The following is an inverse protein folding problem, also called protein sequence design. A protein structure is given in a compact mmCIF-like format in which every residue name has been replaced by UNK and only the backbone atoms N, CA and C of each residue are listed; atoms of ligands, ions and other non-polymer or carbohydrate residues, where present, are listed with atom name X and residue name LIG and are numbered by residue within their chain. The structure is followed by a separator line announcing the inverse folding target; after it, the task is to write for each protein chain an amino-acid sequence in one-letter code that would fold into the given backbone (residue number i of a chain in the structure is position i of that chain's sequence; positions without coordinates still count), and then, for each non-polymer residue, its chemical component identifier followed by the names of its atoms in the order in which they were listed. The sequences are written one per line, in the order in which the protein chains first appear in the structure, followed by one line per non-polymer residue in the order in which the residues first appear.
data_IF_850715760602
#
_entry.id   IF_850715760602
#
_cell.length_a   1.000
_cell.length_b   1.000
_cell.length_c   1.000
_cell.angle_alpha   90.00
_cell.angle_beta   90.00
_cell.angle_gamma   90.00
#
_symmetry.space_group_name_H-M   'P 1'
#
loop_
_entity.id
_entity.type
_entity.pdbx_description
1 polymer ?
#
# COMPACT_ATOMS: atom_id res chain seq x y z
N UNK A 1 -31.59 4.63 -3.92
CA UNK A 1 -30.72 4.41 -5.16
C UNK A 1 -31.99 4.67 -6.01
N UNK A 2 -31.22 4.91 -6.96
CA UNK A 2 -32.44 4.71 -8.10
C UNK A 2 -32.83 3.17 -8.22
N UNK A 3 -34.53 3.60 -8.84
CA UNK A 3 -34.59 2.11 -9.27
C UNK A 3 -34.53 1.25 -10.23
N UNK A 4 -33.67 0.47 -10.71
CA UNK A 4 -32.96 -0.14 -11.74
C UNK A 4 -33.81 -1.40 -11.94
N UNK A 5 -34.18 -1.97 -12.87
CA UNK A 5 -35.07 -3.10 -13.84
C UNK A 5 -34.02 -3.03 -15.06
N UNK A 6 -34.49 -4.35 -15.27
CA UNK A 6 -33.40 -5.18 -16.08
C UNK A 6 -34.56 -5.89 -16.69
N UNK A 7 -34.98 -5.94 -18.10
CA UNK A 7 -35.54 -7.19 -18.90
C UNK A 7 -34.38 -7.95 -19.94
N UNK A 8 -34.47 -8.92 -19.49
CA UNK A 8 -33.97 -10.17 -20.39
C UNK A 8 -34.93 -11.78 -20.72
N UNK A 9 -33.19 -12.36 -21.60
CA UNK A 9 -34.10 -13.44 -22.31
C UNK A 9 -32.94 -14.58 -21.46
N UNK A 10 -32.87 -15.65 -21.42
CA UNK A 10 -32.25 -16.88 -21.13
C UNK A 10 -30.85 -17.11 -22.02
N UNK A 11 -31.15 -17.11 -22.88
CA UNK A 11 -29.99 -16.82 -24.30
C UNK A 11 -28.91 -15.91 -24.13
N UNK A 12 -29.36 -14.71 -23.85
CA UNK A 12 -28.61 -13.52 -24.12
C UNK A 12 -27.15 -12.90 -23.16
N UNK A 13 -26.54 -13.00 -24.80
CA UNK A 13 -25.17 -12.96 -24.38
C UNK A 13 -25.07 -11.17 -23.34
N UNK A 14 -25.90 -10.25 -24.33
CA UNK A 14 -25.63 -9.07 -23.51
C UNK A 14 -25.75 -8.64 -22.28
N UNK A 15 -27.19 -9.28 -21.96
CA UNK A 15 -28.13 -9.88 -20.58
C UNK A 15 -27.02 -9.81 -19.78
N UNK A 16 -26.13 -11.02 -19.91
CA UNK A 16 -25.30 -11.14 -19.20
C UNK A 16 -24.25 -10.63 -18.65
N UNK A 17 -23.82 -9.55 -19.71
CA UNK A 17 -22.75 -8.68 -19.87
C UNK A 17 -23.32 -7.66 -18.87
N UNK A 18 -24.36 -7.44 -18.92
CA UNK A 18 -25.14 -5.90 -18.34
C UNK A 18 -25.70 -6.36 -16.82
N UNK A 19 -25.64 -7.59 -16.79
CA UNK A 19 -25.86 -8.15 -15.02
C UNK A 19 -24.84 -8.35 -14.33
N UNK A 20 -23.61 -8.85 -15.42
CA UNK A 20 -22.16 -8.67 -14.65
C UNK A 20 -21.70 -7.51 -14.01
N UNK A 21 -21.80 -6.33 -15.32
CA UNK A 21 -21.69 -5.07 -14.43
C UNK A 21 -21.94 -4.36 -13.52
N UNK A 22 -23.57 -4.13 -13.58
CA UNK A 22 -24.47 -3.89 -12.31
C UNK A 22 -24.08 -4.74 -10.96
N UNK A 23 -23.23 -5.84 -11.13
CA UNK A 23 -23.44 -6.74 -9.98
C UNK A 23 -21.62 -6.10 -9.47
N UNK A 24 -20.60 -5.81 -10.38
CA UNK A 24 -19.37 -5.54 -10.33
C UNK A 24 -19.37 -4.25 -9.84
N UNK A 25 -20.41 -3.40 -9.94
CA UNK A 25 -20.89 -2.03 -9.61
C UNK A 25 -21.66 -1.51 -8.36
N UNK A 26 -21.94 -2.85 -7.82
CA UNK A 26 -22.81 -3.03 -6.44
C UNK A 26 -24.20 -2.25 -6.54
N UNK A 27 -24.55 -2.13 -7.65
CA UNK A 27 -26.14 -1.92 -8.06
C UNK A 27 -27.27 -2.77 -7.93
N UNK A 28 -28.11 -2.54 -6.97
CA UNK A 28 -29.74 -3.60 -7.04
C UNK A 28 -29.94 -3.54 -8.11
N UNK A 29 -31.05 -4.51 -8.74
CA UNK A 29 -31.31 -4.17 -10.07
C UNK A 29 -32.88 -5.29 -9.76
N UNK A 30 -34.16 -5.25 -10.31
CA UNK A 30 -35.02 -6.24 -10.54
C UNK A 30 -34.92 -6.22 -11.77
N UNK A 31 -34.61 -7.98 -12.23
CA UNK A 31 -34.66 -8.35 -13.38
C UNK A 31 -35.88 -9.11 -13.45
N UNK A 32 -36.49 -8.72 -14.98
CA UNK A 32 -37.75 -9.25 -15.62
C UNK A 32 -37.90 -10.15 -16.79
N UNK A 33 -37.85 -11.27 -16.99
CA UNK A 33 -37.52 -12.45 -18.19
C UNK A 33 -38.48 -12.13 -18.99
N UNK A 34 -38.61 -11.54 -20.12
CA UNK A 34 -39.56 -11.14 -20.96
C UNK A 34 -39.55 -12.60 -22.56
N UNK A 35 -38.32 -13.10 -22.08
CA UNK A 35 -38.79 -14.55 -23.23
C UNK A 35 -39.78 -15.52 -22.42
N UNK A 36 -40.15 -15.42 -21.39
CA UNK A 36 -40.98 -16.66 -20.74
C UNK A 36 -42.01 -15.43 -20.20
N UNK A 37 -42.20 -14.35 -20.20
CA UNK A 37 -43.30 -13.70 -19.88
C UNK A 37 -44.02 -12.84 -20.96
N UNK A 38 -44.96 -13.14 -21.59
CA UNK A 38 -45.87 -11.88 -23.04
C UNK A 38 -46.09 -10.56 -22.79
N UNK A 39 -46.67 -10.35 -21.44
CA UNK A 39 -46.88 -9.23 -20.77
C UNK A 39 -45.87 -8.43 -20.73
N UNK A 40 -44.69 -8.48 -19.72
CA UNK A 40 -43.62 -8.02 -19.35
C UNK A 40 -42.93 -7.99 -21.03
N UNK A 41 -43.37 -8.59 -21.97
CA UNK A 41 -42.07 -8.44 -23.00
C UNK A 41 -42.95 -6.97 -24.25
N UNK A 42 -44.48 -7.11 -23.83
CA UNK A 42 -45.31 -6.15 -24.73
C UNK A 42 -45.03 -4.66 -23.53
N UNK A 43 -44.90 -4.78 -22.38
CA UNK A 43 -44.00 -3.51 -21.35
C UNK A 43 -43.15 -3.40 -21.77
N UNK A 44 -42.22 -3.74 -22.27
CA UNK A 44 -40.66 -3.39 -22.31
C UNK A 44 -40.51 -3.27 -23.68
N UNK A 45 -41.64 -2.98 -24.87
CA UNK A 45 -42.02 -2.69 -25.72
C UNK A 45 -42.56 -1.42 -26.09
N UNK A 46 -43.43 -1.11 -25.02
CA UNK A 46 -44.35 0.39 -25.08
C UNK A 46 -43.27 1.18 -24.31
N UNK A 47 -42.59 0.68 -23.60
CA UNK A 47 -41.13 1.46 -22.59
C UNK A 47 -40.07 2.00 -23.20
N UNK A 48 -39.36 1.19 -24.28
CA UNK A 48 -38.55 0.85 -24.98
C UNK A 48 -38.82 1.35 -26.17
N UNK A 49 -39.51 1.02 -26.84
CA UNK A 49 -39.64 1.03 -28.41
C UNK A 49 -38.88 -0.26 -28.77
N UNK A 50 -38.48 -0.85 -28.22
CA UNK A 50 -37.27 -2.46 -28.28
C UNK A 50 -37.72 -3.79 -28.44
N UNK A 51 -37.84 -4.30 -29.49
CA UNK A 51 -38.00 -5.90 -29.36
C UNK A 51 -36.92 -6.80 -28.86
N UNK A 52 -35.61 -6.44 -28.87
CA UNK A 52 -34.41 -6.82 -28.08
C UNK A 52 -34.39 -6.55 -26.90
N UNK A 53 -33.59 -7.75 -26.21
CA UNK A 53 -32.40 -7.31 -24.84
C UNK A 53 -31.40 -7.27 -24.91
N UNK A 54 -30.31 -6.60 -24.07
CA UNK A 54 -31.13 -6.06 -22.62
C UNK A 54 -31.84 -4.91 -23.09
N UNK A 55 -32.87 -4.30 -22.37
CA UNK A 55 -33.51 -2.86 -21.81
C UNK A 55 -33.22 -2.51 -20.55
N UNK A 56 -32.89 -1.81 -20.16
CA UNK A 56 -32.46 -1.68 -18.82
C UNK A 56 -33.27 0.17 -18.58
N UNK A 57 -34.21 0.23 -17.55
CA UNK A 57 -34.67 1.38 -17.30
C UNK A 57 -34.21 1.87 -15.88
N UNK A 58 -33.55 3.08 -15.65
CA UNK A 58 -32.97 3.69 -14.74
C UNK A 58 -33.55 4.81 -14.09
N UNK A 59 -34.61 5.15 -12.91
CA UNK A 59 -35.67 6.22 -12.73
C UNK A 59 -36.34 6.69 -13.71
N UNK A 60 -36.76 5.86 -14.82
CA UNK A 60 -37.84 6.26 -16.06
C UNK A 60 -37.01 6.36 -17.59
N UNK A 61 -35.39 6.41 -17.41
CA UNK A 61 -34.38 6.46 -18.89
C UNK A 61 -34.19 5.18 -19.25
N UNK A 62 -34.41 5.10 -20.65
CA UNK A 62 -33.81 3.90 -20.98
C UNK A 62 -32.72 3.51 -22.19
N UNK A 63 -32.39 2.22 -21.65
CA UNK A 63 -30.97 1.91 -22.01
C UNK A 63 -31.05 0.52 -22.69
N UNK A 64 -30.60 1.08 -23.97
CA UNK A 64 -30.58 -0.40 -24.96
C UNK A 64 -29.69 -0.62 -25.50
N UNK A 65 -29.41 -2.12 -25.33
CA UNK A 65 -28.39 -3.00 -25.25
C UNK A 65 -27.44 -3.30 -24.10
N UNK A 66 -26.37 -3.15 -24.43
CA UNK A 66 -25.28 -3.33 -23.58
C UNK A 66 -24.68 -2.14 -23.95
N UNK A 67 -24.68 -0.86 -23.25
CA UNK A 67 -23.67 -0.01 -23.45
C UNK A 67 -22.82 0.54 -21.79
N UNK A 68 -21.68 0.30 -22.31
CA UNK A 68 -20.92 0.40 -21.30
C UNK A 68 -20.25 1.79 -20.82
N UNK A 69 -20.11 2.49 -21.68
CA UNK A 69 -20.36 3.72 -21.64
C UNK A 69 -21.27 4.56 -21.05
N UNK A 70 -22.70 4.42 -21.32
CA UNK A 70 -24.05 5.17 -20.73
C UNK A 70 -23.79 4.32 -19.10
N UNK A 71 -23.49 3.09 -18.99
CA UNK A 71 -23.46 2.34 -17.61
C UNK A 71 -22.47 3.00 -16.97
N UNK A 72 -21.28 3.30 -17.14
CA UNK A 72 -20.18 4.08 -16.30
C UNK A 72 -20.73 5.55 -16.26
N UNK A 73 -21.28 6.42 -16.86
CA UNK A 73 -22.32 7.28 -16.74
C UNK A 73 -22.92 7.43 -15.34
N UNK A 74 -23.98 6.35 -15.55
CA UNK A 74 -24.80 6.19 -14.86
C UNK A 74 -24.56 5.57 -13.02
N UNK A 75 -23.63 4.03 -13.26
CA UNK A 75 -23.24 3.34 -12.38
C UNK A 75 -21.81 3.21 -11.98
N UNK A 76 -21.17 3.80 -12.97
CA UNK A 76 -19.38 3.88 -12.78
C UNK A 76 -19.35 4.37 -11.46
N UNK A 77 -17.80 4.14 -11.12
CA UNK A 77 -17.87 5.03 -9.81
C UNK A 77 -18.04 6.16 -9.47
N UNK A 78 -18.95 6.60 -8.72
CA UNK A 78 -19.83 7.72 -8.37
C UNK A 78 -18.31 8.81 -7.73
N UNK A 79 -18.36 9.92 -8.21
CA UNK A 79 -17.08 10.14 -7.40
C UNK A 79 -16.30 10.51 -8.55
N UNK A 80 -15.86 10.48 -9.87
CA UNK A 80 -14.90 10.58 -10.56
C UNK A 80 -15.22 12.34 -11.29
N UNK A 81 -14.27 13.19 -11.21
CA UNK A 81 -14.21 14.53 -11.40
C UNK A 81 -12.57 14.74 -12.02
N UNK A 82 -13.37 15.94 -13.21
CA UNK A 82 -12.23 16.36 -14.22
C UNK A 82 -10.64 16.87 -13.86
N UNK A 83 -10.83 17.69 -11.85
CA UNK A 83 -10.17 17.96 -11.16
C UNK A 83 -10.46 17.41 -10.40
N UNK A 84 -9.23 17.30 -8.79
CA UNK A 84 -9.77 16.86 -7.67
C UNK A 84 -9.06 18.36 -6.93
N UNK A 85 -9.10 18.49 -5.81
CA UNK A 85 -8.89 19.13 -4.79
C UNK A 85 -7.22 18.21 -4.25
N UNK A 86 -7.02 16.71 -3.65
CA UNK A 86 -5.82 16.39 -3.58
C UNK A 86 -5.83 14.59 -4.28
N UNK A 87 -4.74 14.80 -4.99
CA UNK A 87 -4.39 13.60 -5.77
C UNK A 87 -3.52 13.00 -4.58
N UNK A 88 -3.58 11.23 -4.07
CA UNK A 88 -3.36 10.42 -3.18
C UNK A 88 -2.50 9.58 -4.44
N UNK A 89 -1.13 9.31 -4.03
CA UNK A 89 -0.40 8.14 -4.83
C UNK A 89 0.03 7.09 -3.81
N UNK A 90 -0.93 6.16 -3.67
CA UNK A 90 -0.73 5.19 -2.38
C UNK A 90 -1.49 4.69 -1.60
N UNK A 91 -1.96 3.24 -1.62
CA UNK A 91 -3.53 2.89 -0.77
C UNK A 91 -2.71 2.11 0.02
N UNK A 92 -1.97 2.34 0.94
CA UNK A 92 -1.20 2.07 2.39
C UNK A 92 -1.94 2.78 3.47
N UNK A 93 -1.68 2.49 4.25
CA UNK A 93 -2.08 3.09 6.02
C UNK A 93 -1.62 4.61 5.80
N UNK A 94 -0.62 5.33 4.99
CA UNK A 94 -0.64 6.73 4.96
C UNK A 94 -1.68 7.68 3.96
N UNK A 95 -1.92 6.92 2.72
CA UNK A 95 -2.44 7.08 1.88
C UNK A 95 -3.89 6.95 2.23
N UNK A 96 -4.41 5.86 2.77
CA UNK A 96 -5.94 5.65 3.07
C UNK A 96 -6.77 6.36 4.03
N UNK A 97 -5.46 6.93 5.52
CA UNK A 97 -5.24 7.58 6.60
C UNK A 97 -5.41 9.37 5.93
N UNK A 98 -4.49 9.89 4.99
CA UNK A 98 -4.86 10.92 4.34
C UNK A 98 -6.15 11.26 3.43
N UNK A 99 -6.60 10.32 2.87
CA UNK A 99 -8.05 10.07 2.03
C UNK A 99 -8.99 10.66 2.94
N UNK A 100 -9.24 9.81 4.37
CA UNK A 100 -10.21 10.34 5.21
C UNK A 100 -10.40 11.16 5.52
N UNK A 101 -9.44 12.15 5.97
CA UNK A 101 -9.10 13.67 6.73
C UNK A 101 -8.92 14.48 5.50
N UNK A 102 -8.95 14.19 4.51
CA UNK A 102 -8.99 15.09 3.08
C UNK A 102 -10.92 15.05 3.05
N UNK A 103 -11.45 13.82 2.84
CA UNK A 103 -13.06 13.97 3.00
C UNK A 103 -13.81 14.89 4.42
N UNK A 104 -13.26 14.31 5.18
CA UNK A 104 -13.71 15.07 6.68
C UNK A 104 -13.14 16.50 6.02
N UNK A 105 -12.45 17.19 5.50
CA UNK A 105 -12.60 18.57 5.07
C UNK A 105 -13.31 18.89 3.95
N UNK A 106 -14.06 17.95 3.35
CA UNK A 106 -14.83 18.22 2.17
C UNK A 106 -14.22 18.41 1.23
N UNK A 107 -13.19 18.08 0.71
CA UNK A 107 -12.23 18.08 -0.55
C UNK A 107 -12.37 16.72 -1.42
N UNK A 108 -12.52 16.94 -2.65
CA UNK A 108 -12.54 16.03 -3.43
C UNK A 108 -10.82 15.48 -3.47
N UNK A 109 -11.26 13.62 -3.78
CA UNK A 109 -9.79 13.29 -3.09
C UNK A 109 -10.02 12.25 -4.44
N UNK A 110 -8.96 11.79 -4.95
CA UNK A 110 -8.62 10.32 -5.10
C UNK A 110 -7.68 9.75 -5.16
N UNK A 111 -7.31 8.38 -4.79
CA UNK A 111 -6.43 7.78 -4.32
C UNK A 111 -5.92 7.05 -5.32
N UNK A 112 -4.80 6.49 -6.04
CA UNK A 112 -4.17 5.82 -6.98
C UNK A 112 -3.31 5.34 -6.62
N UNK A 113 -3.31 3.69 -6.97
CA UNK A 113 -2.47 2.47 -6.29
C UNK A 113 -2.41 1.34 -7.04
N UNK A 114 -1.65 0.88 -7.08
CA UNK A 114 -1.27 -0.72 -7.22
C UNK A 114 -1.92 -1.81 -6.56
N UNK A 115 -2.10 -1.60 -4.98
CA UNK A 115 -2.83 -2.21 -4.43
C UNK A 115 -3.19 -1.45 -2.86
N UNK A 116 -4.24 -2.50 -2.89
CA UNK A 116 -5.08 -1.53 -0.91
C UNK A 116 -4.67 -2.06 -0.10
N UNK A 117 -3.87 -1.80 0.78
CA UNK A 117 -3.51 -2.41 2.00
C UNK A 117 -1.74 -1.77 2.15
N UNK A 118 -1.03 -2.38 1.13
CA UNK A 118 0.25 -1.86 0.54
C UNK A 118 1.02 -3.00 1.75
N UNK A 119 2.10 -2.78 2.52
CA UNK A 119 2.81 -3.82 3.05
C UNK A 119 2.37 -4.35 4.19
N UNK A 120 1.23 -3.47 5.06
CA UNK A 120 0.58 -3.69 6.08
C UNK A 120 -0.44 -5.50 5.69
N UNK A 121 -0.49 -5.34 4.50
CA UNK A 121 -0.79 -6.88 4.30
C UNK A 121 -0.12 -7.77 4.60
N UNK A 122 1.20 -8.30 4.39
CA UNK A 122 2.05 -8.67 4.73
C UNK A 122 2.05 -9.33 6.13
N UNK A 123 1.83 -8.64 7.06
CA UNK A 123 1.74 -8.66 8.32
C UNK A 123 0.57 -9.84 9.00
N UNK A 124 0.91 -10.97 9.55
CA UNK A 124 0.52 -12.09 10.10
C UNK A 124 -0.13 -11.69 11.25
N UNK A 125 0.56 -10.77 12.47
CA UNK A 125 0.17 -10.20 13.85
C UNK A 125 0.47 -9.06 13.86
N UNK A 126 -0.32 -8.04 13.66
CA UNK A 126 -0.21 -6.70 14.14
C UNK A 126 -0.74 -6.59 15.78
N UNK A 127 0.01 -6.13 16.67
CA UNK A 127 -0.27 -5.78 18.40
C UNK A 127 0.04 -4.40 18.75
N UNK A 128 1.14 -4.09 17.87
CA UNK A 128 1.36 -2.28 17.35
C UNK A 128 0.55 -1.30 17.62
N UNK A 129 -0.80 -1.89 16.85
CA UNK A 129 -1.17 -0.81 15.94
C UNK A 129 -2.86 -0.25 17.73
N UNK A 130 -2.78 1.06 18.12
CA UNK A 130 -3.01 1.28 19.08
C UNK A 130 -4.97 1.00 19.18
N UNK A 131 -5.73 0.35 19.57
CA UNK A 131 -7.11 0.17 19.04
C UNK A 131 -7.35 -1.39 19.36
N UNK A 132 -6.54 -2.27 18.60
CA UNK A 132 -6.64 -3.67 18.71
C UNK A 132 -5.46 -4.27 19.72
N UNK A 133 -5.82 -5.34 20.61
CA UNK A 133 -4.98 -6.32 21.25
C UNK A 133 -4.35 -7.00 19.77
N UNK A 134 -4.75 -7.49 19.23
CA UNK A 134 -4.38 -8.66 18.04
C UNK A 134 -5.20 -8.33 16.68
N UNK A 135 -4.37 -7.38 15.69
CA UNK A 135 -5.20 -7.53 14.27
C UNK A 135 -4.36 -8.37 13.04
N UNK A 136 -4.73 -8.64 12.30
CA UNK A 136 -3.76 -9.16 11.04
C UNK A 136 -3.41 -7.93 10.58
N UNK A 137 -2.83 -8.03 9.54
CA UNK A 137 -2.53 -6.74 8.72
C UNK A 137 -4.01 -6.92 7.42
N UNK A 138 -4.21 -7.91 6.65
CA UNK A 138 -5.73 -8.26 6.08
C UNK A 138 -6.80 -7.45 6.53
N UNK A 139 -7.43 -8.07 7.98
CA UNK A 139 -8.50 -7.06 8.47
C UNK A 139 -7.96 -5.75 8.97
N UNK A 140 -7.02 -5.32 9.19
CA UNK A 140 -6.83 -3.74 9.72
C UNK A 140 -7.15 -3.28 8.19
N UNK A 141 -5.93 -3.66 7.41
CA UNK A 141 -6.49 -2.74 6.12
C UNK A 141 -8.18 -2.75 5.44
N UNK A 142 -8.65 -3.95 5.61
CA UNK A 142 -9.94 -3.93 5.22
C UNK A 142 -10.98 -3.15 5.80
N UNK A 143 -10.69 -2.93 7.26
CA UNK A 143 -11.13 -1.44 7.96
C UNK A 143 -10.61 -0.13 7.70
N UNK A 144 -9.52 -0.15 7.20
CA UNK A 144 -9.39 1.10 6.25
C UNK A 144 -9.95 1.67 5.37
N UNK A 145 -9.84 0.42 4.10
CA UNK A 145 -10.92 0.64 2.92
C UNK A 145 -12.02 1.12 3.00
N UNK A 146 -12.56 0.30 3.97
CA UNK A 146 -14.38 0.08 4.42
C UNK A 146 -14.43 1.78 4.78
N UNK A 147 -13.78 2.10 5.60
CA UNK A 147 -13.92 3.62 6.15
C UNK A 147 -13.78 4.74 4.92
N UNK A 148 -12.63 4.42 3.86
CA UNK A 148 -12.33 5.07 2.83
C UNK A 148 -13.50 5.27 2.14
N UNK A 149 -14.28 4.01 1.64
CA UNK A 149 -15.25 3.81 1.11
C UNK A 149 -16.47 4.20 1.34
N UNK A 150 -16.74 4.70 2.69
CA UNK A 150 -18.34 4.88 3.07
C UNK A 150 -18.17 6.50 3.00
N UNK A 151 -17.06 7.32 2.62
CA UNK A 151 -16.83 8.65 2.69
C UNK A 151 -17.17 8.76 1.17
N UNK A 152 -17.29 7.74 0.39
CA UNK A 152 -17.51 7.94 -0.92
C UNK A 152 -15.97 8.60 -1.88
N UNK A 153 -15.04 8.35 -1.43
CA UNK A 153 -13.70 8.21 -2.03
C UNK A 153 -13.56 7.45 -3.04
N UNK A 154 -13.32 7.69 -3.95
CA UNK A 154 -12.31 6.97 -5.26
C UNK A 154 -11.22 6.12 -4.85
N UNK A 155 -10.85 5.40 -5.29
CA UNK A 155 -10.02 4.75 -5.30
C UNK A 155 -9.52 3.57 -6.86
N UNK A 156 -8.44 4.62 -7.38
CA UNK A 156 -8.51 3.82 -8.67
C UNK A 156 -6.97 2.55 -8.22
N UNK A 157 -7.24 1.68 -8.64
CA UNK A 157 -6.44 0.64 -8.93
C UNK A 157 -5.28 0.51 -10.23
N UNK A 158 -4.45 0.98 -10.03
CA UNK A 158 -3.52 1.70 -11.50
C UNK A 158 -2.32 2.12 -10.77
N UNK A 159 -1.31 1.18 -11.09
CA UNK A 159 0.26 2.17 -10.54
C UNK A 159 0.39 3.35 -11.56
N UNK A 160 1.29 4.45 -10.74
CA UNK A 160 1.81 5.12 -11.36
C UNK A 160 2.94 5.68 -11.92
N UNK A 161 2.87 6.01 -13.03
CA UNK A 161 4.16 5.63 -13.84
C UNK A 161 4.94 7.07 -14.19
N UNK A 162 4.13 8.58 -13.82
CA UNK A 162 4.57 9.70 -13.73
C UNK A 162 3.72 10.56 -13.06
N UNK A 163 4.42 11.68 -12.91
CA UNK A 163 4.10 12.92 -11.88
C UNK A 163 4.31 14.42 -12.98
N UNK A 164 3.65 15.38 -12.97
CA UNK A 164 4.01 16.48 -13.86
C UNK A 164 2.92 17.63 -13.43
N UNK A 165 4.23 18.92 -13.02
CA UNK A 165 3.37 20.22 -12.35
C UNK A 165 2.95 20.52 -13.49
N UNK A 166 1.96 21.68 -13.76
CA UNK A 166 1.13 22.16 -15.41
C UNK A 166 1.40 23.52 -14.69
N UNK A 167 1.42 24.40 -16.14
CA UNK A 167 1.23 25.62 -16.33
C UNK A 167 0.32 26.60 -15.59
N UNK A 168 -0.96 25.83 -15.17
CA UNK A 168 -1.75 26.57 -14.53
C UNK A 168 -1.66 25.99 -12.73
N UNK A 169 -0.52 25.22 -12.33
CA UNK A 169 -0.23 25.17 -11.31
C UNK A 169 -0.83 23.89 -11.11
N UNK A 170 -1.80 22.76 -11.71
CA UNK A 170 -2.21 21.91 -11.44
C UNK A 170 -1.07 20.85 -11.48
N UNK A 171 -1.57 19.47 -10.80
CA UNK A 171 -1.04 18.44 -11.00
C UNK A 171 -1.45 17.68 -11.41
N UNK A 172 -0.69 16.61 -12.87
CA UNK A 172 -1.08 15.61 -13.62
C UNK A 172 -0.33 14.14 -12.82
N UNK A 173 -1.24 13.19 -12.59
CA UNK A 173 -0.76 11.95 -12.45
C UNK A 173 -1.54 10.88 -13.64
N UNK A 174 -0.33 10.43 -13.99
CA UNK A 174 -0.09 9.64 -15.54
C UNK A 174 -0.21 7.61 -14.94
N UNK A 175 -0.73 6.70 -15.34
CA UNK A 175 -0.93 5.26 -15.00
C UNK A 175 -0.30 3.97 -15.62
N UNK A 176 -0.19 3.47 -15.34
CA UNK A 176 0.29 2.19 -16.58
C UNK A 176 -1.13 2.09 -17.39
N UNK A 177 -2.42 2.07 -17.16
CA UNK A 177 -3.56 1.95 -18.24
C UNK A 177 -3.75 3.23 -19.37
N UNK A 178 -2.35 4.36 -18.78
CA UNK A 178 -2.63 5.49 -19.89
C UNK A 178 -3.66 6.08 -19.55
N UNK A 179 -4.37 6.97 -18.12
CA UNK A 179 -5.37 7.07 -17.59
C UNK A 179 -4.62 8.56 -17.21
N UNK A 180 -5.10 9.53 -16.97
CA UNK A 180 -4.61 10.62 -17.05
C UNK A 180 -5.76 11.39 -15.77
N UNK A 181 -5.28 11.91 -14.56
CA UNK A 181 -6.07 12.53 -13.52
C UNK A 181 -5.35 13.94 -13.29
N UNK A 182 -6.05 14.93 -12.65
CA UNK A 182 -5.75 15.81 -12.52
C UNK A 182 -6.00 16.41 -11.46
N UNK A 183 -5.14 17.08 -9.91
CA UNK A 183 -5.44 17.58 -8.80
C UNK A 183 -5.24 19.04 -8.28
N UNK A 184 -5.29 19.64 -7.72
CA UNK A 184 -5.11 21.04 -7.35
C UNK A 184 -3.48 21.12 -6.36
N UNK A 185 -3.22 19.41 -5.43
CA UNK A 185 -2.44 19.19 -4.67
C UNK A 185 -2.22 17.85 -4.51
N UNK A 186 -0.70 17.35 -4.47
CA UNK A 186 -0.39 15.93 -4.64
C UNK A 186 -0.20 15.54 -2.91
N UNK A 187 -0.62 14.22 -2.91
CA UNK A 187 0.30 13.56 -1.65
C UNK A 187 0.80 12.30 -2.19
N UNK A 188 1.75 12.34 -1.67
CA UNK A 188 2.85 10.30 -1.74
C UNK A 188 2.81 9.84 -1.08
N UNK A 189 2.48 8.55 -0.91
CA UNK A 189 2.29 7.90 -0.27
C UNK A 189 3.20 6.00 -0.63
N UNK A 190 3.66 6.27 -1.04
CA UNK A 190 4.00 5.15 -2.14
C UNK A 190 4.94 4.21 -1.35
N UNK A 191 5.19 4.14 -0.22
CA UNK A 191 5.82 3.22 1.05
C UNK A 191 7.03 3.10 0.36
N UNK A 192 7.49 1.82 0.81
CA UNK A 192 8.72 1.20 0.34
C UNK A 192 8.58 -0.46 0.57
N UNK A 193 10.35 -1.18 -0.54
CA UNK A 193 10.17 -2.11 -0.20
C UNK A 193 11.42 -2.82 0.76
N UNK A 194 11.58 -3.85 1.65
CA UNK A 194 12.49 -4.14 2.54
C UNK A 194 12.97 -4.93 1.06
N UNK A 195 14.45 -4.47 1.11
CA UNK A 195 15.63 -5.83 0.64
C UNK A 195 15.75 -6.62 0.72
N UNK A 196 15.77 -7.86 0.41
CA UNK A 196 15.52 -9.22 0.77
C UNK A 196 17.64 -9.63 0.23
N UNK A 197 17.61 -10.74 0.52
CA UNK A 197 19.53 -11.50 0.18
C UNK A 197 19.38 -12.17 -1.13
N UNK A 198 17.71 -12.54 -1.56
CA UNK A 198 17.99 -13.01 -2.78
C UNK A 198 18.65 -14.28 -2.82
N UNK A 199 18.44 -15.24 -1.90
CA UNK A 199 18.36 -16.61 -1.59
C UNK A 199 17.54 -17.72 -2.07
N UNK A 200 18.23 -18.67 -2.63
CA UNK A 200 17.00 -19.58 -3.32
C UNK A 200 15.68 -20.21 -1.77
N UNK A 201 14.68 -19.98 -1.94
CA UNK A 201 13.80 -20.25 -1.31
C UNK A 201 13.67 -19.49 -0.19
N UNK A 202 14.08 -18.12 0.01
CA UNK A 202 14.12 -17.26 0.47
C UNK A 202 12.24 -17.03 1.72
N UNK A 203 11.58 -16.72 0.52
CA UNK A 203 10.33 -16.64 0.35
C UNK A 203 9.74 -17.56 1.44
N UNK A 204 10.26 -19.26 1.54
CA UNK A 204 9.38 -20.13 2.35
C UNK A 204 9.29 -19.35 3.69
N UNK A 205 10.81 -18.38 4.26
CA UNK A 205 10.67 -18.16 5.46
C UNK A 205 10.64 -16.98 6.12
N UNK A 206 9.95 -16.03 5.14
CA UNK A 206 9.51 -14.87 5.34
C UNK A 206 8.08 -14.94 6.17
N UNK A 207 7.99 -14.74 7.58
CA UNK A 207 7.34 -14.30 8.58
C UNK A 207 7.69 -15.91 9.79
N UNK A 208 7.93 -16.90 9.30
CA UNK A 208 8.48 -18.07 9.51
C UNK A 208 9.95 -18.03 10.10
N UNK A 209 10.37 -16.86 10.66
CA UNK A 209 11.65 -17.13 11.15
C UNK A 209 12.77 -16.13 10.67
N UNK A 210 12.06 -15.50 9.34
CA UNK A 210 12.87 -14.28 8.79
C UNK A 210 12.14 -13.23 8.83
N UNK A 211 12.83 -11.86 9.46
CA UNK A 211 11.59 -10.64 9.36
C UNK A 211 12.67 -9.48 8.88
N UNK A 212 12.15 -8.37 8.87
CA UNK A 212 12.45 -7.34 8.24
C UNK A 212 12.58 -5.85 9.43
N UNK A 213 11.63 -6.24 10.64
CA UNK A 213 11.13 -5.21 11.46
C UNK A 213 11.50 -6.23 12.51
N UNK A 214 12.48 -5.40 13.67
CA UNK A 214 12.91 -5.69 15.34
C UNK A 214 11.56 -5.61 15.87
N UNK A 215 11.11 -4.48 15.92
CA UNK A 215 10.52 -3.76 16.59
C UNK A 215 9.00 -4.59 16.45
N UNK A 216 8.40 -4.68 15.61
CA UNK A 216 6.84 -5.56 15.39
C UNK A 216 7.01 -7.22 15.49
N UNK A 217 8.36 -8.13 15.40
CA UNK A 217 8.84 -9.42 15.46
C UNK A 217 9.19 -9.66 16.68
N UNK A 218 10.37 -9.22 17.23
CA UNK A 218 11.36 -9.22 18.27
C UNK A 218 11.07 -9.55 19.58
N UNK A 219 9.36 -8.91 20.24
CA UNK A 219 9.13 -9.68 21.25
C UNK A 219 8.68 -11.46 20.74
N UNK A 220 8.74 -12.00 19.40
CA UNK A 220 8.19 -13.63 19.26
C UNK A 220 9.47 -14.60 19.28
N UNK A 221 10.62 -13.93 19.30
CA UNK A 221 12.02 -14.53 19.71
C UNK A 221 12.56 -14.49 20.80
N UNK A 222 12.07 -14.39 21.89
CA UNK A 222 12.20 -14.09 23.27
C UNK A 222 12.87 -15.43 23.98
N UNK A 223 14.12 -15.62 24.29
CA UNK A 223 14.88 -16.73 24.59
C UNK A 223 15.38 -17.71 23.33
N UNK A 224 15.16 -16.75 22.26
CA UNK A 224 16.16 -17.72 20.60
C UNK A 224 17.32 -17.34 20.75
N UNK A 225 18.01 -17.83 19.71
CA UNK A 225 18.98 -17.28 19.25
C UNK A 225 18.84 -16.41 17.93
N UNK A 226 19.46 -15.58 17.41
CA UNK A 226 18.93 -14.29 16.47
C UNK A 226 20.17 -13.87 15.55
N UNK A 227 20.17 -14.10 14.14
CA UNK A 227 20.94 -13.09 13.68
C UNK A 227 20.65 -12.52 12.77
N UNK A 228 21.43 -10.82 12.75
CA UNK A 228 20.74 -9.52 12.61
C UNK A 228 21.68 -9.50 11.48
N UNK A 229 20.95 -9.05 9.87
CA UNK A 229 21.79 -8.72 8.89
C UNK A 229 22.17 -7.69 8.48
N UNK A 230 23.35 -6.78 8.19
CA UNK A 230 23.40 -5.45 7.85
C UNK A 230 24.75 -4.64 8.89
N UNK A 231 25.12 -3.54 8.46
CA UNK A 231 26.43 -2.55 9.03
C UNK A 231 25.90 -1.47 9.59
N UNK A 232 24.67 -1.02 9.47
CA UNK A 232 23.75 0.34 9.23
C UNK A 232 23.80 0.49 10.92
N UNK A 233 23.03 2.62 10.77
CA UNK A 233 22.23 2.41 12.43
C UNK A 233 21.46 1.28 13.00
N UNK A 234 20.37 0.87 11.39
CA UNK A 234 19.12 0.27 11.49
C UNK A 234 19.88 -1.11 12.20
N UNK A 235 20.69 -1.60 11.75
CA UNK A 235 21.09 -3.19 12.10
C UNK A 235 21.84 -3.19 13.28
N UNK A 236 22.14 -2.02 14.15
CA UNK A 236 22.91 -1.68 15.20
C UNK A 236 21.89 -1.84 15.85
N UNK A 237 20.69 -0.86 15.71
CA UNK A 237 19.65 -0.67 16.52
C UNK A 237 19.17 -1.51 17.03
N UNK A 238 18.95 -2.75 15.79
CA UNK A 238 18.30 -4.00 15.62
C UNK A 238 18.79 -4.64 16.75
N UNK A 239 20.17 -4.86 16.57
CA UNK A 239 21.29 -5.44 17.27
C UNK A 239 20.54 -4.99 18.98
N UNK A 240 21.01 -4.26 19.37
CA UNK A 240 20.56 -3.22 20.94
C UNK A 240 19.05 -3.44 21.78
N UNK A 241 17.80 -3.48 20.45
CA UNK A 241 16.63 -4.09 20.45
C UNK A 241 16.74 -5.51 21.12
N UNK A 242 17.02 -6.27 20.20
CA UNK A 242 16.89 -7.90 20.34
C UNK A 242 17.90 -8.33 21.37
N UNK A 243 19.15 -7.54 22.03
CA UNK A 243 20.13 -7.96 23.12
C UNK A 243 19.16 -8.52 24.27
N UNK A 244 18.63 -7.45 24.71
CA UNK A 244 17.54 -7.75 26.21
C UNK A 244 16.40 -9.36 25.86
N UNK A 245 15.90 -9.19 24.52
CA UNK A 245 14.50 -9.83 23.89
C UNK A 245 15.03 -11.84 23.58
N UNK A 246 16.27 -11.81 22.68
CA UNK A 246 16.74 -12.75 22.57
C UNK A 246 18.14 -13.81 23.51
N UNK A 247 18.37 -14.91 23.26
CA UNK A 247 19.21 -15.37 23.83
C UNK A 247 20.62 -15.03 23.51
N UNK A 248 20.96 -15.36 22.10
CA UNK A 248 21.88 -14.65 21.98
C UNK A 248 21.78 -14.04 20.71
N UNK A 249 22.48 -13.06 20.34
CA UNK A 249 22.44 -12.25 19.08
C UNK A 249 23.98 -12.20 18.42
N UNK A 250 23.81 -13.17 16.72
CA UNK A 250 24.65 -12.54 15.88
C UNK A 250 24.38 -11.67 14.82
N UNK A 251 25.69 -10.36 14.84
CA UNK A 251 25.37 -9.51 14.03
C UNK A 251 26.24 -9.74 12.89
N UNK A 252 25.51 -10.06 11.27
CA UNK A 252 26.53 -10.57 10.13
C UNK A 252 26.72 -8.66 9.55
N UNK A 253 27.89 -8.92 9.41
CA UNK A 253 28.54 -7.20 8.16
C UNK A 253 29.12 -8.23 7.22
N UNK A 254 28.55 -7.40 6.17
CA UNK A 254 29.02 -7.78 4.66
C UNK A 254 30.99 -7.01 4.32
N UNK A 255 30.97 -6.25 4.84
CA UNK A 255 32.40 -5.22 5.15
C UNK A 255 32.89 -4.84 6.65
N UNK A 256 32.47 -3.57 6.54
CA UNK A 256 32.75 -2.51 7.89
C UNK A 256 31.42 -2.55 8.41
N UNK A 257 31.61 -1.81 9.67
CA UNK A 257 30.12 -1.18 10.18
C UNK A 257 29.92 0.22 10.30
N UNK A 258 29.21 0.51 9.44
CA UNK A 258 28.79 2.48 9.13
C UNK A 258 27.36 2.54 9.77
N UNK A 259 27.90 2.89 11.18
CA UNK A 259 26.43 3.65 11.81
C UNK A 259 27.65 4.63 12.73
N UNK A 260 26.44 5.54 13.37
CA UNK A 260 26.89 6.59 14.42
C UNK A 260 27.70 5.96 15.68
N UNK A 261 28.75 6.59 15.90
CA UNK A 261 29.33 6.45 17.21
C UNK A 261 28.85 6.28 18.26
N UNK A 262 27.26 6.99 18.14
CA UNK A 262 26.19 6.45 19.57
C UNK A 262 25.89 5.24 19.43
N UNK A 263 25.68 4.21 18.74
CA UNK A 263 25.65 3.19 18.43
C UNK A 263 26.38 1.97 18.69
N UNK A 264 27.74 2.23 17.85
CA UNK A 264 28.69 1.32 18.32
C UNK A 264 29.06 1.26 19.53
N UNK A 265 28.90 2.27 20.10
CA UNK A 265 29.63 2.33 21.83
C UNK A 265 28.43 1.45 22.80
N UNK A 266 27.42 1.68 22.50
CA UNK A 266 26.75 0.77 23.06
C UNK A 266 26.62 -0.99 22.86
N UNK A 267 27.31 -1.04 21.68
CA UNK A 267 27.13 -2.18 21.15
C UNK A 267 28.27 -3.31 22.52
N UNK A 268 29.28 -2.45 22.76
CA UNK A 268 30.49 -2.69 23.61
C UNK A 268 30.14 -3.52 25.37
N UNK A 269 28.30 -2.88 25.04
CA UNK A 269 27.57 -3.26 26.53
C UNK A 269 27.11 -4.44 26.45
N UNK A 270 27.03 -5.03 25.68
CA UNK A 270 26.22 -6.52 24.84
C UNK A 270 26.84 -7.42 25.34
N UNK A 271 26.42 -8.00 26.85
CA UNK A 271 27.14 -9.46 26.62
C UNK A 271 26.55 -10.53 25.64
N UNK A 272 25.87 -10.64 25.09
CA UNK A 272 25.25 -12.21 24.18
C UNK A 272 25.59 -11.72 22.66
N UNK A 273 25.93 -10.78 22.24
CA UNK A 273 26.27 -10.50 20.51
C UNK A 273 27.51 -10.82 20.78
N UNK A 274 27.49 -11.26 19.39
CA UNK A 274 28.58 -12.26 18.26
C UNK A 274 28.56 -11.21 17.41
N UNK A 275 30.05 -10.73 16.61
CA UNK A 275 29.67 -9.60 15.48
C UNK A 275 30.77 -10.24 14.65
N UNK A 276 30.13 -10.72 13.40
CA UNK A 276 31.14 -11.65 12.23
C UNK A 276 30.93 -10.37 10.80
N UNK A 277 31.96 -9.96 10.99
CA UNK A 277 32.43 -8.70 9.42
C UNK A 277 33.45 -9.80 8.71
N UNK A 278 33.14 -9.28 7.64
CA UNK A 278 33.43 -9.63 6.02
C UNK A 278 32.51 -10.79 5.98
N UNK A 279 31.03 -11.26 6.45
CA UNK A 279 30.41 -12.45 6.28
C UNK A 279 29.18 -12.02 5.64
N UNK A 280 28.85 -12.89 4.93
CA UNK A 280 27.62 -12.75 4.18
C UNK A 280 26.80 -14.13 4.00
N UNK A 281 25.40 -13.88 4.31
CA UNK A 281 24.32 -15.23 4.68
C UNK A 281 24.19 -15.84 3.24
N UNK A 282 24.57 -16.78 2.64
CA UNK A 282 24.91 -17.67 1.62
C UNK A 282 23.77 -19.03 1.41
N UNK A 283 23.34 -19.45 2.84
CA UNK A 283 22.25 -20.19 2.71
C UNK A 283 21.45 -20.29 4.25
N UNK A 284 19.69 -20.55 3.91
CA UNK A 284 18.83 -21.00 4.40
C UNK A 284 18.64 -22.36 5.07
N UNK A 285 18.21 -22.67 5.87
CA UNK A 285 17.96 -24.42 6.63
C UNK A 285 16.40 -24.50 7.72
N UNK A 286 15.86 -25.44 7.30
CA UNK A 286 14.51 -25.14 7.95
C UNK A 286 13.66 -26.31 7.35
N UNK A 287 12.33 -27.11 7.98
CA UNK A 287 11.71 -27.34 7.53
C UNK A 287 10.39 -26.87 6.98
N UNK A 288 9.78 -26.50 8.37
CA UNK A 288 8.73 -25.45 8.22
C UNK A 288 8.89 -24.12 8.46
N UNK A 289 10.09 -24.43 10.07
CA UNK A 289 10.46 -22.86 10.32
C UNK A 289 11.90 -22.75 10.47
N UNK A 290 12.35 -22.06 10.14
CA UNK A 290 14.15 -21.34 10.47
C UNK A 290 14.69 -21.87 11.41
N UNK A 291 15.56 -22.62 10.95
CA UNK A 291 16.88 -23.04 12.02
C UNK A 291 17.85 -23.18 12.30
N UNK A 292 18.24 -22.80 10.77
CA UNK A 292 19.57 -22.24 10.98
C UNK A 292 20.17 -21.47 9.83
N UNK A 293 21.19 -20.95 9.47
CA UNK A 293 22.03 -19.99 8.21
C UNK A 293 23.37 -20.90 8.05
N UNK A 294 23.63 -20.48 6.77
CA UNK A 294 25.00 -20.86 6.18
C UNK A 294 25.28 -19.20 6.01
N UNK A 295 26.79 -18.83 6.47
CA UNK A 295 27.28 -17.83 5.99
C UNK A 295 29.01 -18.03 6.04
N UNK A 296 29.15 -17.18 5.07
CA UNK A 296 30.68 -17.04 4.47
C UNK A 296 31.29 -15.96 4.84
N UNK A 297 32.59 -16.46 4.58
CA UNK A 297 33.59 -15.58 4.99
C UNK A 297 34.04 -14.67 3.65
N UNK A 298 33.87 -13.95 3.24
CA UNK A 298 33.92 -13.34 1.70
C UNK A 298 35.49 -13.62 0.98
N UNK A 299 36.10 -13.13 2.35
CA UNK A 299 38.12 -13.66 1.38
C UNK A 299 38.58 -14.28 1.31
N UNK A 300 38.04 -15.58 2.24
CA UNK A 300 38.45 -17.08 2.08
C UNK A 300 37.58 -18.11 1.81
N UNK A 301 36.27 -17.71 1.52
CA UNK A 301 35.47 -18.48 1.30
C UNK A 301 34.84 -19.59 2.28
N UNK A 302 35.29 -19.55 3.55
CA UNK A 302 34.91 -20.21 4.39
C UNK A 302 33.76 -19.88 4.78
N UNK A 303 32.83 -21.46 4.88
CA UNK A 303 31.25 -21.68 5.11
C UNK A 303 31.04 -21.66 6.74
N UNK A 304 30.32 -21.35 7.40
CA UNK A 304 29.77 -22.28 8.89
C UNK A 304 28.30 -22.21 9.09
N UNK A 305 28.03 -23.06 9.15
CA UNK A 305 26.90 -23.02 9.78
C UNK A 305 26.80 -22.83 11.10
N UNK A 306 25.21 -21.64 11.22
CA UNK A 306 24.89 -20.82 12.64
C UNK A 306 23.57 -21.53 12.81
N UNK A 307 23.25 -22.63 13.93
CA UNK A 307 22.21 -22.97 14.28
C UNK A 307 21.64 -21.32 14.84
N UNK A 308 20.17 -20.86 14.29
CA UNK A 308 19.48 -19.56 14.79
C UNK A 308 17.87 -19.89 14.63
N UNK A 309 17.52 -19.26 14.97
CA UNK A 309 15.59 -19.39 14.65
C UNK A 309 14.96 -17.96 14.33
N UNK A 310 15.64 -16.84 14.72
CA UNK A 310 15.94 -15.65 13.80
C UNK A 310 16.47 -15.17 12.83
N UNK A 311 16.05 -14.94 11.84
CA UNK A 311 16.69 -13.61 10.91
C UNK A 311 15.85 -12.34 10.67
N UNK A 312 17.42 -11.21 11.30
CA UNK A 312 16.49 -10.12 11.01
C UNK A 312 17.47 -9.27 9.77
N UNK A 313 16.88 -8.65 8.73
CA UNK A 313 16.84 -8.51 7.32
C UNK A 313 16.87 -6.91 7.70
N UNK A 314 18.19 -6.10 8.26
CA UNK A 314 18.51 -4.74 8.29
C UNK A 314 19.55 -4.12 7.58
N UNK A 315 18.89 -4.71 6.15
CA UNK A 315 19.61 -3.99 4.69
C UNK A 315 19.17 -3.06 3.96
N UNK A 316 18.53 -2.54 4.31
CA UNK A 316 17.74 -1.00 4.31
C UNK A 316 16.45 -1.15 3.02
N UNK A 317 15.68 -0.31 2.64
CA UNK A 317 14.51 -0.05 1.97
C UNK A 317 14.60 0.18 1.01
N UNK A 318 13.73 0.47 -0.23
CA UNK A 318 13.79 0.69 -1.41
C UNK A 318 12.70 1.24 -1.34
N UNK A 319 12.39 2.90 -1.31
CA UNK A 319 11.27 3.71 -1.56
C UNK A 319 10.46 3.35 -3.12
N UNK A 320 9.68 3.28 -3.08
CA UNK A 320 8.86 3.08 -3.98
C UNK A 320 8.73 4.73 -4.91
N UNK A 321 9.70 5.10 -5.65
CA UNK A 321 9.77 6.62 -6.25
C UNK A 321 9.89 6.48 -7.55
N UNK A 322 9.96 5.81 -8.12
CA UNK A 322 10.39 5.44 -9.81
C UNK A 322 9.56 6.65 -10.36
N UNK A 323 8.53 7.03 -10.22
CA UNK A 323 8.06 7.48 -10.90
C UNK A 323 7.99 9.21 -11.37
N UNK A 324 8.72 9.69 -9.92
CA UNK A 324 9.61 10.69 -9.52
C UNK A 324 10.17 11.30 -10.55
N UNK A 325 11.32 11.04 -11.46
CA UNK A 325 12.24 11.48 -12.29
C UNK A 325 12.51 13.06 -11.54
N UNK A 326 13.04 13.32 -10.82
CA UNK A 326 13.11 14.21 -9.83
C UNK A 326 12.41 15.63 -9.16
N UNK A 327 11.09 15.20 -9.79
CA UNK A 327 9.64 16.03 -9.28
C UNK A 327 9.94 16.51 -7.60
N UNK A 328 10.57 15.76 -6.82
CA UNK A 328 11.40 16.48 -5.92
C UNK A 328 12.64 15.79 -4.95
N UNK A 329 13.30 16.67 -4.52
CA UNK A 329 14.46 16.49 -3.61
C UNK A 329 14.37 14.74 -3.13
N UNK A 330 15.43 14.18 -3.02
CA UNK A 330 15.26 12.64 -2.43
C UNK A 330 16.89 12.82 -1.70
N UNK A 331 16.57 11.81 -0.91
CA UNK A 331 18.03 12.05 0.04
C UNK A 331 18.97 11.00 -0.52
N UNK A 332 20.22 10.23 -0.15
CA UNK A 332 21.14 9.52 -0.42
C UNK A 332 20.91 8.09 -0.46
N UNK A 333 19.44 7.70 0.24
CA UNK A 333 18.72 6.59 0.27
C UNK A 333 17.53 6.31 -0.61
N UNK A 334 17.16 7.42 -1.70
CA UNK A 334 15.90 7.59 -2.56
C UNK A 334 14.79 8.08 -2.02
N UNK A 335 14.86 8.44 -0.14
CA UNK A 335 13.75 9.16 0.40
C UNK A 335 13.13 10.37 0.27
N UNK A 336 11.88 10.04 -0.55
CA UNK A 336 11.92 12.42 -0.13
C UNK A 336 11.68 13.08 0.84
N UNK A 337 12.61 13.82 0.91
CA UNK A 337 12.89 14.97 1.68
C UNK A 337 11.73 15.70 1.84
N UNK A 338 11.20 15.19 3.24
CA UNK A 338 10.38 16.43 4.21
C UNK A 338 10.72 17.16 5.10
N UNK A 339 10.11 18.24 5.77
CA UNK A 339 9.88 18.96 6.94
C UNK A 339 9.28 18.32 7.64
N UNK A 340 9.11 18.89 9.00
CA UNK A 340 8.36 18.33 10.39
C UNK A 340 6.97 18.35 9.66
N UNK A 341 6.25 18.99 8.90
CA UNK A 341 4.53 18.98 8.17
C UNK A 341 4.72 18.37 7.18
N UNK A 342 5.55 17.56 6.97
CA UNK A 342 5.22 16.38 5.42
C UNK A 342 5.40 17.46 3.95
N UNK A 343 6.36 18.63 4.01
CA UNK A 343 6.02 19.33 2.91
C UNK A 343 7.74 18.89 2.26
N UNK A 344 6.79 18.36 1.04
CA UNK A 344 8.33 18.67 -0.13
C UNK A 344 9.04 19.88 -1.03
N UNK A 345 9.94 19.43 -1.33
CA UNK A 345 10.60 20.58 -2.08
C UNK A 345 9.91 21.18 -3.07
N UNK A 346 8.62 20.49 -3.57
CA UNK A 346 7.93 21.19 -4.72
C UNK A 346 6.40 21.36 -3.84
N UNK A 347 6.29 22.86 -4.17
CA UNK A 347 5.17 23.42 -3.25
C UNK A 347 3.54 23.24 -4.23
N UNK A 348 2.92 22.68 -2.97
CA UNK A 348 1.50 21.85 -3.34
C UNK A 348 1.79 20.23 -3.43
N UNK A 349 3.16 19.61 -2.93
CA UNK A 349 3.33 18.38 -3.06
C UNK A 349 3.88 18.27 -1.61
N UNK A 350 2.67 17.29 -1.23
CA UNK A 350 2.80 16.84 0.33
C UNK A 350 3.87 14.80 0.23
N UNK A 351 4.43 14.29 1.40
CA UNK A 351 4.56 12.92 1.25
C UNK A 351 4.23 12.45 2.62
N UNK A 352 4.18 11.26 2.65
CA UNK A 352 3.80 10.78 3.99
C UNK A 352 4.29 9.28 4.05
N UNK A 353 4.60 8.83 5.10
CA UNK A 353 4.86 6.80 5.37
C UNK A 353 6.34 6.89 4.87
N UNK A 354 6.54 5.89 4.50
CA UNK A 354 7.73 5.23 4.52
C UNK A 354 8.55 5.75 3.55
N UNK A 355 7.96 6.07 2.41
CA UNK A 355 8.33 6.80 1.16
C UNK A 355 9.14 7.78 1.08
N UNK A 356 9.01 8.53 2.59
CA UNK A 356 9.38 9.58 2.79
C UNK A 356 10.93 9.58 3.94
N UNK A 357 11.99 10.55 4.37
CA UNK A 357 12.90 10.58 5.41
C UNK A 357 12.48 10.46 6.80
N UNK A 358 11.60 9.91 7.05
CA UNK A 358 11.04 9.29 8.66
C UNK A 358 11.57 8.61 8.94
N UNK A 359 12.08 8.65 9.85
CA UNK A 359 13.38 7.35 10.45
C UNK A 359 12.09 6.24 10.60
N UNK A 360 11.08 6.30 11.41
CA UNK A 360 10.30 5.22 12.10
C UNK A 360 9.19 4.79 11.11
N UNK A 361 9.68 3.38 10.37
CA UNK A 361 8.64 2.61 9.58
C UNK A 361 7.88 1.90 10.28
N UNK A 362 6.55 2.53 10.59
CA UNK A 362 5.77 1.67 10.99
C UNK A 362 4.33 1.97 10.75
N UNK A 363 3.06 1.05 10.88
CA UNK A 363 2.03 1.49 10.19
C UNK A 363 1.30 2.60 11.12
N UNK A 364 1.47 2.77 12.64
CA UNK A 364 0.71 3.83 13.10
C UNK A 364 1.38 5.31 13.11
N UNK A 365 2.81 5.21 12.88
CA UNK A 365 4.08 6.70 12.34
C UNK A 365 2.70 6.93 10.67
N UNK A 366 3.01 5.90 9.97
CA UNK A 366 2.51 6.11 8.91
C UNK A 366 1.23 6.65 8.23
N UNK A 367 0.57 6.51 9.28
CA UNK A 367 -1.13 7.08 9.65
C UNK A 367 -0.86 8.11 9.99
N UNK A 368 -0.21 8.47 11.12
CA UNK A 368 -0.42 9.44 11.43
C UNK A 368 0.51 10.72 10.14
N UNK A 369 1.59 10.56 9.73
CA UNK A 369 2.16 11.02 8.68
C UNK A 369 1.22 11.38 7.24
N UNK A 370 0.12 10.48 7.11
CA UNK A 370 -0.92 10.68 6.37
C UNK A 370 -1.52 11.52 6.10
N UNK A 371 -2.58 11.71 8.14
CA UNK A 371 -3.09 12.78 8.61
C UNK A 371 -2.82 14.06 8.45
N UNK A 372 -1.05 14.13 8.81
CA UNK A 372 -0.92 15.12 8.37
C UNK A 372 -0.51 16.22 7.50
N UNK A 373 -0.08 15.14 6.32
CA UNK A 373 0.04 15.79 5.12
C UNK A 373 -1.39 16.07 4.58
N UNK A 374 -2.73 15.33 4.80
CA UNK A 374 -3.86 15.91 4.64
C UNK A 374 -4.01 17.55 5.08
N UNK A 375 -3.86 17.82 6.23
CA UNK A 375 -4.18 18.47 6.68
C UNK A 375 -3.26 19.80 6.88
N UNK A 376 -2.15 19.78 5.70
CA UNK A 376 -1.36 20.58 5.16
C UNK A 376 -1.20 20.76 3.67
N UNK A 377 -1.91 19.70 3.23
CA UNK A 377 -2.86 20.15 1.81
C UNK A 377 -3.86 20.81 1.74
N UNK A 378 -5.03 20.83 2.74
CA UNK A 378 -6.16 21.40 3.14
C UNK A 378 -5.38 22.87 3.72
N UNK A 379 -4.54 23.39 4.67
CA UNK A 379 -4.78 24.55 4.59
C UNK A 379 -3.76 25.26 3.28
N UNK A 380 -2.87 24.26 2.15
CA UNK A 380 -2.30 25.19 0.78
C UNK A 380 -3.08 25.33 0.16
N UNK A 381 -4.55 24.21 0.02
CA UNK A 381 -5.71 25.08 -0.54
C UNK A 381 -6.28 25.87 -0.24
N UNK A 382 -6.68 26.28 0.87
CA UNK A 382 -6.98 27.52 1.72
C UNK A 382 -5.96 28.79 1.31
N UNK A 383 -4.91 28.54 0.77
CA UNK A 383 -4.42 29.69 0.35
C UNK A 383 -5.01 30.37 -1.04
N UNK A 384 -4.85 29.18 -2.00
CA UNK A 384 -5.12 29.97 -3.23
C UNK A 384 -6.73 30.72 -3.72
N UNK A 385 -7.49 30.18 -2.66
CA UNK A 385 -8.55 30.89 -2.66
C UNK A 385 -8.58 32.44 -1.77
#
# INVERSE_FOLDING_TARGET
MPKVTIYTTATCQYCRLTKAFLQKQGVEYEEIDVGTDTAAAAEMVEKSGQYAVPVTIVDGEVIVGFDAARFNELFGEKGRRDVYDVLIIGGGPAGLTAAMYCARKMLSVLVVTENIGGQALESWSIENYMGFRLVTGAELMDRFEEKVREEGIVIELDPVTSVEKRDDGSFAVKTVSEQEFTGRTLVITSGAKPRWLGLPYEEKYIGRGESVCSTCDGPLFRGKDVAIVGGGNYALTTAIEMSPIARSVTLIVRSKIRADEVYTSQLDGLTNLTILQNYVVTGLSGEDLLKGITVTERDTGEERALPVEGLFLAIGHEPNNGFLDGFVDLNEQGEIVIDINCHTSQEGVFAAGDVTAVKAKQIIVAAGDGAKAALEAYEYLGRLG
#
